data_IF_660618272211
#
_entry.id   IF_660618272211
#
_cell.length_a   1.000
_cell.length_b   1.000
_cell.length_c   1.000
_cell.angle_alpha   90.00
_cell.angle_beta   90.00
_cell.angle_gamma   90.00
#
_symmetry.space_group_name_H-M   'P 1'
#
loop_
_entity.id
_entity.type
_entity.pdbx_description
1 polymer ?
#
# COMPACT_ATOMS: atom_id res chain seq x y z
N UNK A 1 -2.69 -0.01 22.92
CA UNK A 1 -3.61 0.94 21.23
C UNK A 1 -4.43 0.39 20.87
N UNK A 2 -5.67 1.15 20.73
CA UNK A 2 -6.95 0.55 20.26
C UNK A 2 -7.15 0.37 18.72
N UNK A 3 -6.87 -1.33 18.35
CA UNK A 3 -6.81 -2.15 17.04
C UNK A 3 -5.66 -2.69 17.01
N UNK A 4 -4.51 -2.41 17.94
CA UNK A 4 -3.48 -3.34 17.76
C UNK A 4 -3.99 -5.08 18.54
N UNK A 5 -3.21 -6.01 18.17
CA UNK A 5 -3.54 -7.45 18.18
C UNK A 5 -2.43 -7.97 19.37
N UNK A 6 -1.65 -7.90 18.36
CA UNK A 6 -0.01 -8.09 18.71
C UNK A 6 1.35 -7.20 18.61
N UNK A 7 2.01 -6.86 19.10
CA UNK A 7 3.47 -6.72 18.61
C UNK A 7 4.66 -6.97 19.48
N UNK A 8 5.08 -8.02 18.46
CA UNK A 8 6.66 -8.64 18.73
C UNK A 8 7.88 -7.91 18.14
N UNK A 9 8.53 -7.57 19.03
CA UNK A 9 9.67 -6.81 18.08
C UNK A 9 10.63 -7.82 18.19
N UNK A 10 11.68 -8.61 17.12
CA UNK A 10 12.72 -9.30 16.87
C UNK A 10 13.78 -8.67 17.47
N UNK A 11 14.36 -9.35 18.76
CA UNK A 11 15.05 -8.87 19.52
C UNK A 11 16.74 -9.69 18.78
N UNK A 12 17.06 -8.31 18.60
CA UNK A 12 18.73 -8.73 18.05
C UNK A 12 19.37 -9.92 19.25
N UNK A 13 18.85 -9.57 20.23
CA UNK A 13 19.88 -10.23 21.38
C UNK A 13 18.86 -11.15 22.19
N UNK A 14 19.38 -13.09 21.90
CA UNK A 14 18.82 -13.70 22.12
C UNK A 14 19.30 -14.64 21.87
N UNK A 15 20.26 -14.93 21.00
CA UNK A 15 21.18 -16.15 21.03
C UNK A 15 21.84 -16.48 22.12
N UNK A 16 21.76 -17.90 22.53
CA UNK A 16 22.68 -18.70 23.38
C UNK A 16 23.95 -19.18 22.98
N UNK A 17 25.17 -18.69 23.67
CA UNK A 17 26.56 -19.03 23.48
C UNK A 17 27.17 -19.89 24.57
N UNK A 18 27.73 -20.86 23.69
CA UNK A 18 28.89 -21.29 24.72
C UNK A 18 30.24 -20.73 24.39
N UNK A 19 30.95 -19.67 24.52
CA UNK A 19 32.34 -19.32 24.08
C UNK A 19 33.59 -20.11 24.38
N UNK A 20 33.95 -20.63 24.14
CA UNK A 20 35.46 -21.11 23.77
C UNK A 20 36.47 -20.14 23.93
N UNK A 21 37.09 -19.53 24.94
CA UNK A 21 38.00 -18.29 25.22
C UNK A 21 38.84 -18.87 25.26
N UNK A 22 39.59 -18.92 24.07
CA UNK A 22 41.53 -19.79 23.85
C UNK A 22 42.56 -18.76 24.91
N UNK A 23 42.53 -19.62 25.65
CA UNK A 23 44.42 -18.61 26.51
C UNK A 23 45.29 -19.11 25.61
N UNK A 24 46.28 -17.90 24.87
CA UNK A 24 47.25 -18.45 23.82
C UNK A 24 48.20 -19.06 24.98
N UNK A 25 48.80 -18.03 25.78
CA UNK A 25 50.09 -18.06 27.04
C UNK A 25 49.77 -19.65 27.51
N UNK A 26 48.58 -20.12 28.01
CA UNK A 26 48.22 -21.66 28.19
C UNK A 26 48.13 -22.56 27.20
N UNK A 27 47.79 -22.70 26.10
CA UNK A 27 47.97 -23.64 24.82
C UNK A 27 49.51 -23.21 24.45
N UNK A 28 50.32 -22.73 24.65
CA UNK A 28 51.49 -22.18 24.16
C UNK A 28 52.40 -23.17 24.72
N UNK A 29 52.54 -23.39 26.47
CA UNK A 29 53.04 -24.64 27.18
C UNK A 29 52.80 -25.68 26.68
N UNK A 30 51.62 -26.20 26.01
CA UNK A 30 51.37 -27.32 25.39
C UNK A 30 51.92 -28.11 23.56
N UNK A 31 52.71 -26.36 23.42
CA UNK A 31 53.05 -26.21 21.88
C UNK A 31 51.68 -26.37 21.08
N UNK A 32 50.80 -25.89 21.41
CA UNK A 32 49.53 -26.00 20.51
C UNK A 32 49.21 -24.63 19.74
N UNK A 33 48.83 -24.07 18.91
CA UNK A 33 48.18 -22.96 18.40
C UNK A 33 46.97 -22.67 18.51
N UNK A 34 46.54 -21.73 18.43
CA UNK A 34 44.64 -21.21 18.70
C UNK A 34 44.10 -22.42 17.60
N UNK A 35 44.90 -22.92 16.41
CA UNK A 35 44.00 -23.08 15.50
C UNK A 35 43.92 -24.95 15.56
N UNK A 36 44.97 -24.92 16.39
CA UNK A 36 44.98 -26.68 17.29
C UNK A 36 44.12 -26.77 17.72
N UNK A 37 43.79 -26.17 18.79
CA UNK A 37 42.79 -26.12 19.98
C UNK A 37 41.30 -25.99 19.08
N UNK A 38 41.19 -24.86 18.37
CA UNK A 38 39.70 -25.01 17.58
C UNK A 38 38.94 -25.79 16.94
N UNK A 39 40.85 -26.97 16.29
CA UNK A 39 40.29 -28.15 15.50
C UNK A 39 39.32 -29.31 16.46
N UNK A 40 39.74 -28.78 17.65
CA UNK A 40 38.85 -30.07 18.96
C UNK A 40 37.45 -29.53 18.83
N UNK A 41 37.70 -27.96 18.78
CA UNK A 41 35.82 -27.52 19.10
C UNK A 41 35.10 -27.94 17.63
N UNK A 42 35.92 -27.45 16.55
CA UNK A 42 35.25 -27.70 15.40
C UNK A 42 34.45 -29.42 14.71
N UNK A 43 35.92 -30.23 15.07
CA UNK A 43 35.52 -31.37 15.00
C UNK A 43 35.30 -32.04 16.35
N UNK A 44 35.88 -32.54 17.10
CA UNK A 44 35.38 -33.24 18.07
C UNK A 44 34.09 -32.86 18.72
N UNK A 45 33.76 -31.73 19.03
CA UNK A 45 32.74 -30.93 19.96
C UNK A 45 30.95 -31.06 18.51
N UNK A 46 31.79 -29.80 17.24
CA UNK A 46 31.14 -29.52 16.61
C UNK A 46 30.38 -30.13 15.45
N UNK A 47 31.26 -31.78 15.21
CA UNK A 47 31.04 -32.23 13.83
C UNK A 47 30.91 -32.12 12.71
N UNK A 48 31.99 -31.16 12.21
CA UNK A 48 32.13 -30.23 11.44
C UNK A 48 32.57 -31.53 10.26
N UNK A 49 32.15 -31.51 8.66
CA UNK A 49 32.04 -31.92 7.46
C UNK A 49 33.66 -32.28 7.31
N UNK A 50 34.31 -33.85 7.21
CA UNK A 50 35.55 -33.60 6.66
C UNK A 50 35.82 -34.44 5.32
N UNK A 51 34.66 -34.68 4.58
CA UNK A 51 34.73 -35.37 3.39
C UNK A 51 33.58 -35.73 3.36
N UNK A 52 33.65 -36.08 2.03
CA UNK A 52 32.31 -36.98 1.14
C UNK A 52 32.87 -38.72 0.80
N UNK A 53 31.68 -39.41 0.86
CA UNK A 53 31.65 -40.69 0.29
C UNK A 53 31.01 -40.58 -0.99
N UNK A 54 31.42 -41.21 -2.40
CA UNK A 54 30.79 -41.20 -3.81
C UNK A 54 30.35 -42.61 -3.86
N UNK A 55 28.86 -42.51 -4.42
CA UNK A 55 27.90 -43.85 -4.36
C UNK A 55 27.43 -43.86 -5.43
N UNK A 56 27.77 -43.41 -6.43
CA UNK A 56 27.15 -43.96 -8.16
C UNK A 56 27.01 -41.87 -8.53
N UNK A 57 25.35 -41.31 -8.17
CA UNK A 57 25.59 -40.05 -8.28
C UNK A 57 25.15 -39.49 -6.85
N UNK A 58 24.93 -40.54 -5.94
CA UNK A 58 25.04 -39.77 -4.33
C UNK A 58 26.10 -39.68 -4.09
N UNK A 59 25.97 -38.40 -3.16
CA UNK A 59 27.39 -38.34 -2.27
C UNK A 59 26.93 -37.96 -0.80
N UNK A 60 27.30 -38.42 0.30
CA UNK A 60 27.06 -38.47 1.50
C UNK A 60 28.11 -37.63 2.77
N UNK A 61 28.25 -36.80 3.42
CA UNK A 61 29.10 -36.12 4.31
C UNK A 61 29.46 -37.00 5.43
N UNK A 62 31.63 -36.95 5.36
CA UNK A 62 31.54 -37.65 6.51
C UNK A 62 32.27 -36.79 7.43
N UNK A 63 31.59 -36.87 8.74
CA UNK A 63 32.21 -36.23 10.20
C UNK A 63 33.17 -37.24 10.77
N UNK A 64 33.74 -36.29 11.64
CA UNK A 64 34.57 -36.81 13.22
C UNK A 64 33.82 -36.23 13.92
N UNK A 65 33.58 -36.99 15.49
CA UNK A 65 33.25 -36.19 16.23
C UNK A 65 33.17 -37.30 17.57
N UNK A 66 33.66 -36.58 19.09
CA UNK A 66 33.17 -37.50 20.12
C UNK A 66 32.05 -38.03 20.72
N UNK A 67 31.78 -38.94 21.25
CA UNK A 67 30.94 -39.29 21.82
C UNK A 67 29.95 -38.12 22.68
N UNK A 68 28.91 -38.61 22.73
CA UNK A 68 27.86 -36.78 23.23
C UNK A 68 28.05 -36.71 24.59
N UNK A 69 28.39 -38.03 24.83
CA UNK A 69 28.67 -37.62 26.63
C UNK A 69 29.67 -36.94 27.18
N UNK A 70 30.89 -36.71 26.27
CA UNK A 70 32.10 -35.66 26.45
C UNK A 70 32.19 -34.18 25.95
N UNK A 71 30.31 -34.12 25.21
CA UNK A 71 30.59 -32.66 24.87
C UNK A 71 28.58 -32.17 24.95
N UNK A 72 28.22 -32.94 26.57
CA UNK A 72 26.95 -32.64 26.91
C UNK A 72 26.39 -31.40 27.46
N UNK A 73 27.36 -30.75 28.03
CA UNK A 73 27.68 -29.67 29.04
C UNK A 73 28.33 -28.93 29.06
N UNK A 74 28.34 -27.49 29.72
CA UNK A 74 29.67 -26.26 29.11
C UNK A 74 30.59 -27.35 30.63
N UNK A 75 30.19 -28.00 30.96
CA UNK A 75 30.82 -28.87 32.17
C UNK A 75 31.91 -29.99 31.49
N UNK A 76 31.60 -30.53 30.93
CA UNK A 76 31.73 -31.65 30.27
C UNK A 76 32.33 -31.05 29.08
N UNK A 77 32.42 -29.80 28.71
CA UNK A 77 33.29 -29.09 27.39
C UNK A 77 34.58 -29.09 28.16
N UNK A 78 34.66 -28.88 29.72
CA UNK A 78 36.01 -28.23 30.39
C UNK A 78 36.60 -29.31 30.87
N UNK A 79 35.99 -30.68 30.92
CA UNK A 79 36.70 -31.72 30.94
C UNK A 79 37.08 -32.19 29.66
N UNK A 80 36.84 -31.67 28.45
CA UNK A 80 37.14 -32.34 27.12
C UNK A 80 38.32 -33.11 26.75
N UNK A 81 38.89 -34.35 26.56
CA UNK A 81 40.11 -34.47 26.32
C UNK A 81 40.70 -34.03 25.56
N UNK A 82 41.88 -33.57 25.44
CA UNK A 82 42.83 -33.57 24.36
C UNK A 82 44.25 -34.09 24.25
N UNK A 83 44.40 -34.29 23.11
CA UNK A 83 46.22 -35.02 23.14
C UNK A 83 46.88 -34.07 22.51
N UNK A 84 47.82 -33.79 22.80
CA UNK A 84 48.68 -32.45 22.23
C UNK A 84 49.72 -33.17 21.79
N UNK A 85 50.62 -32.73 20.57
CA UNK A 85 51.73 -32.35 19.78
C UNK A 85 52.57 -33.51 20.27
N UNK A 86 52.81 -32.89 21.43
CA UNK A 86 53.83 -33.71 22.56
C UNK A 86 53.47 -34.80 23.07
N UNK A 87 51.93 -35.47 22.77
CA UNK A 87 51.44 -36.48 23.53
C UNK A 87 51.11 -36.52 24.76
N UNK A 88 50.61 -34.75 25.48
CA UNK A 88 50.51 -34.92 26.32
C UNK A 88 48.74 -34.94 26.84
N UNK A 89 47.99 -35.48 27.94
CA UNK A 89 46.83 -35.38 28.16
C UNK A 89 46.34 -34.58 28.69
N UNK A 90 45.45 -33.89 28.03
CA UNK A 90 45.13 -32.41 28.76
C UNK A 90 43.67 -32.28 28.51
N UNK A 91 43.15 -31.33 29.17
CA UNK A 91 41.44 -30.81 29.05
C UNK A 91 41.40 -29.61 28.46
N UNK A 92 40.41 -29.41 27.47
CA UNK A 92 39.84 -27.97 27.13
C UNK A 92 40.05 -26.92 27.99
N UNK A 93 39.29 -26.93 29.42
CA UNK A 93 40.11 -25.94 30.42
C UNK A 93 41.81 -25.47 30.70
N UNK A 94 42.21 -26.52 30.37
CA UNK A 94 43.72 -26.47 30.44
C UNK A 94 43.93 -25.33 29.46
N UNK A 95 43.64 -25.24 28.30
CA UNK A 95 43.89 -24.04 27.64
C UNK A 95 42.87 -23.12 26.83
N UNK A 96 41.56 -23.21 27.88
CA UNK A 96 40.29 -22.46 27.01
C UNK A 96 39.66 -22.21 27.86
N UNK A 97 39.37 -20.86 28.47
CA UNK A 97 37.88 -20.71 29.32
C UNK A 97 36.80 -20.64 28.88
N UNK A 98 35.69 -21.53 29.45
CA UNK A 98 34.20 -21.95 28.69
C UNK A 98 33.61 -21.27 29.84
N UNK A 99 32.56 -19.92 28.69
CA UNK A 99 31.56 -19.11 29.32
C UNK A 99 30.08 -19.33 28.75
N UNK A 100 29.07 -19.48 29.25
CA UNK A 100 28.02 -19.28 28.97
C UNK A 100 27.37 -17.54 28.48
N UNK A 101 27.31 -17.27 27.37
CA UNK A 101 27.08 -15.87 26.73
C UNK A 101 25.65 -15.38 26.36
N UNK A 102 25.06 -14.67 26.05
CA UNK A 102 23.83 -14.30 25.31
C UNK A 102 24.20 -13.43 24.11
N UNK A 103 24.23 -13.24 22.92
CA UNK A 103 24.42 -12.62 22.00
C UNK A 103 23.53 -12.62 20.90
N UNK A 104 23.90 -12.43 20.10
CA UNK A 104 22.67 -12.10 18.58
C UNK A 104 22.31 -13.20 18.14
N UNK A 105 21.07 -13.93 18.27
CA UNK A 105 20.17 -14.97 17.66
C UNK A 105 20.57 -14.64 16.32
N UNK A 106 20.72 -13.96 15.32
CA UNK A 106 20.64 -13.67 14.18
C UNK A 106 20.81 -11.97 13.43
N UNK A 107 21.55 -11.40 12.47
CA UNK A 107 22.09 -10.70 12.10
C UNK A 107 21.36 -9.84 11.44
N UNK A 108 20.26 -9.10 11.29
CA UNK A 108 19.61 -8.73 9.93
C UNK A 108 19.99 -7.59 9.65
N UNK A 109 19.73 -6.88 8.56
CA UNK A 109 20.82 -5.93 7.87
C UNK A 109 20.10 -5.25 6.25
N UNK A 110 19.68 -4.07 6.58
CA UNK A 110 19.22 -3.89 5.47
C UNK A 110 19.55 -2.39 5.22
N UNK A 111 20.27 -2.53 3.44
CA UNK A 111 20.92 -1.75 3.21
C UNK A 111 22.37 -1.46 3.44
N UNK A 112 22.76 -2.44 4.19
CA UNK A 112 23.91 -2.36 5.07
C UNK A 112 24.00 -1.71 6.03
N UNK A 113 22.88 -1.46 6.74
CA UNK A 113 22.62 -1.15 8.30
C UNK A 113 21.66 -2.32 8.72
N UNK A 114 22.34 -2.44 10.03
CA UNK A 114 21.47 -3.54 11.57
C UNK A 114 20.43 -3.08 11.34
N UNK A 115 19.11 -3.62 11.37
CA UNK A 115 18.01 -3.59 11.44
C UNK A 115 16.80 -4.54 12.05
N UNK A 116 15.99 -3.72 13.23
CA UNK A 116 14.86 -4.94 13.90
C UNK A 116 14.01 -4.72 13.25
N UNK A 117 12.94 -5.73 12.69
CA UNK A 117 11.94 -5.11 12.63
C UNK A 117 10.62 -5.74 13.86
N UNK A 118 9.63 -4.73 14.12
CA UNK A 118 8.36 -4.90 15.19
C UNK A 118 7.61 -5.53 14.24
N UNK A 119 7.20 -6.54 14.24
CA UNK A 119 5.70 -7.27 13.43
C UNK A 119 5.18 -6.92 14.12
N UNK A 120 4.03 -5.74 13.62
CA UNK A 120 2.41 -5.53 14.48
C UNK A 120 1.55 -5.92 13.90
N UNK A 121 0.61 -7.09 14.53
CA UNK A 121 -0.83 -7.41 14.36
C UNK A 121 -1.54 -6.19 14.72
N UNK A 122 -2.44 -5.88 13.68
CA UNK A 122 -3.74 -4.96 13.78
C UNK A 122 -5.01 -5.40 13.36
N UNK A 123 -6.20 -5.60 14.40
CA UNK A 123 -7.49 -5.95 13.82
C UNK A 123 -8.41 -5.21 14.19
N UNK A 124 -9.74 -5.27 13.53
CA UNK A 124 -10.80 -4.23 14.08
C UNK A 124 -10.69 -2.81 13.85
N UNK A 125 -9.38 -2.55 13.33
CA UNK A 125 -9.56 -1.21 13.05
C UNK A 125 -8.67 -0.85 11.05
N UNK A 126 -8.70 0.25 10.89
CA UNK A 126 -8.20 0.42 9.50
C UNK A 126 -6.59 0.47 9.53
N UNK A 127 -5.79 -0.01 8.76
CA UNK A 127 -4.10 0.27 9.02
C UNK A 127 -3.97 1.55 8.93
N UNK A 128 -4.46 2.30 8.20
CA UNK A 128 -3.86 4.04 8.14
C UNK A 128 -4.02 4.37 9.62
N UNK A 129 -5.39 4.31 10.07
CA UNK A 129 -5.60 4.90 11.53
C UNK A 129 -4.68 4.54 12.44
N UNK A 130 -4.45 3.20 12.27
CA UNK A 130 -3.26 2.00 13.60
C UNK A 130 -1.97 3.22 12.85
N UNK A 131 -1.68 3.30 11.85
CA UNK A 131 0.02 3.30 11.72
C UNK A 131 0.21 4.86 12.28
N UNK A 132 -1.11 5.66 12.48
CA UNK A 132 -0.89 7.41 12.78
C UNK A 132 -0.51 7.08 13.70
N UNK A 133 -1.75 6.66 14.50
CA UNK A 133 -1.62 6.74 16.08
C UNK A 133 -0.30 5.89 16.36
N UNK A 134 0.15 4.95 15.75
CA UNK A 134 1.54 4.65 15.76
C UNK A 134 2.43 5.76 16.19
N UNK A 135 2.48 6.37 14.96
CA UNK A 135 3.49 7.41 14.49
C UNK A 135 3.23 8.73 15.58
N UNK A 136 2.68 8.71 16.13
CA UNK A 136 2.27 9.72 17.02
C UNK A 136 2.29 9.44 18.16
N UNK A 137 2.25 8.33 18.93
CA UNK A 137 2.63 7.66 19.98
C UNK A 137 4.26 7.49 20.13
N UNK A 138 4.91 7.03 19.38
CA UNK A 138 6.02 6.75 19.48
C UNK A 138 6.75 8.09 18.95
N UNK A 139 6.10 9.23 18.51
CA UNK A 139 7.11 10.34 18.57
C UNK A 139 7.02 11.08 20.35
N UNK A 140 5.87 10.86 20.47
CA UNK A 140 5.51 11.96 21.85
C UNK A 140 6.39 10.77 23.20
N UNK A 141 5.92 9.42 23.00
CA UNK A 141 6.50 8.88 24.26
C UNK A 141 7.86 7.79 24.17
N UNK A 142 8.46 8.46 23.12
CA UNK A 142 9.93 7.54 23.13
C UNK A 142 11.16 8.18 22.04
N UNK A 143 11.74 8.76 22.71
CA UNK A 143 12.78 9.66 22.86
C UNK A 143 13.97 8.83 21.99
N UNK A 144 14.20 9.38 20.78
CA UNK A 144 15.24 8.43 19.44
C UNK A 144 17.06 8.80 20.25
N UNK A 145 17.40 7.69 20.02
CA UNK A 145 18.65 7.34 20.49
C UNK A 145 19.57 7.89 19.06
N UNK A 146 20.52 8.97 19.37
CA UNK A 146 21.46 9.35 18.15
C UNK A 146 21.90 8.14 17.10
N UNK A 147 21.67 8.13 16.04
CA UNK A 147 22.21 7.26 14.66
C UNK A 147 21.04 5.86 15.20
N UNK A 148 20.01 6.13 15.19
CA UNK A 148 18.53 5.22 15.33
C UNK A 148 17.88 5.90 14.49
N UNK A 149 16.93 5.39 13.54
CA UNK A 149 16.05 5.82 12.70
C UNK A 149 14.66 5.18 12.91
N UNK A 150 13.69 5.39 13.13
CA UNK A 150 12.19 4.84 12.57
C UNK A 150 11.61 4.91 11.86
N UNK A 151 11.73 3.73 10.85
CA UNK A 151 10.61 4.01 9.73
C UNK A 151 9.40 2.65 9.91
N UNK A 152 8.12 3.19 8.88
CA UNK A 152 6.98 2.21 8.97
C UNK A 152 7.31 1.59 7.57
N UNK A 153 6.99 0.55 7.66
CA UNK A 153 7.28 -0.37 6.26
C UNK A 153 5.86 -1.01 5.81
N UNK A 154 6.04 -2.27 5.35
CA UNK A 154 5.10 -3.03 5.16
C UNK A 154 4.14 -2.50 3.75
N UNK A 155 2.96 -2.91 4.12
CA UNK A 155 1.85 -2.33 3.16
C UNK A 155 0.94 -0.67 3.33
N UNK A 156 1.69 -0.14 4.26
CA UNK A 156 1.96 1.43 4.62
C UNK A 156 2.76 2.09 3.30
N UNK A 157 3.64 1.72 3.34
CA UNK A 157 4.64 2.14 2.48
C UNK A 157 4.18 2.10 0.95
N UNK A 158 3.55 1.03 0.74
CA UNK A 158 2.91 0.39 -0.73
C UNK A 158 1.86 1.25 -0.91
N UNK A 159 1.45 1.69 0.15
CA UNK A 159 -0.43 2.43 0.31
C UNK A 159 0.23 3.72 0.28
N UNK A 160 1.54 4.56 0.87
CA UNK A 160 2.09 6.07 0.66
C UNK A 160 2.82 6.02 -0.84
N UNK A 161 2.96 5.23 -1.44
CA UNK A 161 3.86 5.56 -2.65
C UNK A 161 2.23 5.32 -3.88
N UNK A 162 1.53 4.81 -3.25
CA UNK A 162 0.29 4.81 -4.24
C UNK A 162 -0.64 5.89 -4.23
N UNK A 163 -0.57 6.44 -3.22
CA UNK A 163 -1.30 8.13 -2.69
C UNK A 163 -0.57 9.01 -3.30
N UNK A 164 0.87 9.10 -3.10
CA UNK A 164 1.59 9.98 -3.85
C UNK A 164 1.68 9.95 -5.55
N UNK A 165 1.40 8.57 -5.94
CA UNK A 165 0.97 8.44 -7.44
C UNK A 165 -0.50 8.57 -8.04
N UNK A 166 -1.44 8.40 -7.24
CA UNK A 166 -2.97 8.72 -7.10
C UNK A 166 -2.53 10.93 -7.15
N UNK A 167 -2.34 11.41 -5.96
CA UNK A 167 -2.00 12.84 -6.02
C UNK A 167 -1.93 13.22 -7.55
N UNK A 168 -0.46 12.86 -7.91
CA UNK A 168 0.11 13.15 -9.38
C UNK A 168 -1.11 13.02 -10.49
N UNK A 169 -1.78 11.44 -10.45
CA UNK A 169 -2.40 11.54 -11.71
C UNK A 169 -3.86 11.93 -11.38
N UNK A 170 -4.97 12.13 -10.74
CA UNK A 170 -5.78 13.41 -10.54
C UNK A 170 -5.57 14.37 -11.70
N UNK A 171 -4.91 15.29 -11.23
CA UNK A 171 -4.46 16.48 -11.98
C UNK A 171 -4.60 16.03 -13.64
N UNK A 172 -3.26 15.02 -13.91
CA UNK A 172 -3.39 14.80 -15.46
C UNK A 172 -4.83 14.50 -15.86
N UNK A 173 -5.45 13.30 -14.85
CA UNK A 173 -6.81 13.11 -15.58
C UNK A 173 -7.78 14.14 -15.68
N UNK A 174 -7.65 15.60 -14.89
CA UNK A 174 -8.59 16.33 -14.79
C UNK A 174 -8.24 17.32 -16.26
N UNK A 175 -6.97 17.46 -16.38
CA UNK A 175 -6.07 17.93 -17.53
C UNK A 175 -6.28 17.50 -19.07
N UNK A 176 -6.28 15.96 -18.78
CA UNK A 176 -6.83 15.18 -20.24
C UNK A 176 -8.49 15.79 -20.60
N UNK A 177 -9.35 15.45 -19.04
CA UNK A 177 -10.79 15.43 -19.52
C UNK A 177 -10.80 16.78 -19.83
N UNK A 178 -10.35 18.21 -19.53
CA UNK A 178 -10.56 19.30 -19.87
C UNK A 178 -9.98 19.86 -21.68
N UNK A 179 -8.98 18.98 -21.73
CA UNK A 179 -8.60 18.90 -23.39
C UNK A 179 -9.18 18.16 -23.55
N UNK A 180 -9.96 17.42 -23.85
CA UNK A 180 -10.85 16.29 -24.82
C UNK A 180 -12.25 16.98 -24.80
N UNK A 181 -12.81 18.04 -23.60
CA UNK A 181 -13.75 19.00 -23.62
C UNK A 181 -13.83 19.81 -24.08
N UNK A 182 -12.58 20.59 -24.40
CA UNK A 182 -12.02 21.97 -24.79
C UNK A 182 -12.08 20.85 -26.87
N UNK A 183 -11.68 20.25 -26.41
CA UNK A 183 -11.65 19.74 -28.41
C UNK A 183 -13.12 19.76 -29.05
N UNK A 184 -13.80 18.81 -28.69
CA UNK A 184 -15.17 18.42 -28.53
C UNK A 184 -16.22 20.13 -28.88
N UNK A 185 -16.31 21.10 -27.64
CA UNK A 185 -16.97 21.99 -27.68
C UNK A 185 -16.50 23.51 -28.03
N UNK A 186 -15.34 23.98 -28.13
CA UNK A 186 -14.16 24.78 -28.26
C UNK A 186 -14.39 25.90 -27.70
N UNK A 187 -14.66 25.90 -25.79
CA UNK A 187 -15.03 26.95 -25.42
C UNK A 187 -14.52 26.34 -23.91
N UNK A 188 -13.67 27.09 -23.57
CA UNK A 188 -13.24 27.00 -22.10
C UNK A 188 -14.66 27.12 -20.92
N UNK A 189 -15.73 28.00 -20.68
CA UNK A 189 -16.79 28.18 -20.06
C UNK A 189 -17.60 26.47 -20.10
N UNK A 190 -17.49 26.24 -20.82
CA UNK A 190 -18.41 25.37 -21.47
C UNK A 190 -17.59 23.68 -20.90
N UNK A 191 -16.08 23.96 -21.01
CA UNK A 191 -15.47 22.35 -20.83
C UNK A 191 -15.08 22.55 -19.31
N UNK A 192 -15.16 24.04 -18.88
CA UNK A 192 -15.08 24.01 -16.75
C UNK A 192 -16.23 23.80 -16.47
N UNK A 193 -17.56 23.90 -16.96
CA UNK A 193 -18.89 24.01 -16.38
C UNK A 193 -18.89 22.17 -16.24
N UNK A 194 -18.63 21.23 -17.22
CA UNK A 194 -18.63 19.95 -17.77
C UNK A 194 -17.30 19.22 -16.30
N UNK A 195 -16.48 19.77 -15.85
CA UNK A 195 -15.61 19.45 -15.43
C UNK A 195 -16.19 19.73 -13.70
N UNK A 196 -16.63 20.86 -13.38
CA UNK A 196 -17.14 21.18 -12.18
C UNK A 196 -18.17 20.21 -11.66
N UNK A 197 -18.26 19.55 -12.65
CA UNK A 197 -19.98 18.19 -12.06
C UNK A 197 -18.87 17.31 -11.41
N UNK A 198 -17.83 16.69 -11.89
CA UNK A 198 -17.18 15.55 -11.21
C UNK A 198 -17.42 15.61 -10.38
N UNK A 199 -17.17 16.57 -9.13
CA UNK A 199 -17.19 16.77 -7.61
C UNK A 199 -18.87 15.83 -7.01
N UNK A 200 -19.64 16.59 -7.84
CA UNK A 200 -21.08 16.26 -7.34
C UNK A 200 -20.87 14.20 -7.61
N UNK A 201 -20.24 14.06 -8.57
CA UNK A 201 -20.25 12.27 -8.70
C UNK A 201 -19.38 11.30 -7.26
N UNK A 202 -18.24 12.27 -7.42
CA UNK A 202 -17.55 11.65 -6.19
C UNK A 202 -18.26 11.78 -5.11
N UNK A 203 -18.93 12.82 -4.55
CA UNK A 203 -19.88 12.76 -3.04
C UNK A 203 -20.51 11.45 -3.21
N UNK A 204 -21.49 11.13 -4.38
CA UNK A 204 -22.12 9.51 -4.07
C UNK A 204 -21.46 8.41 -3.99
N UNK A 205 -20.55 8.30 -4.37
CA UNK A 205 -19.47 7.68 -4.32
C UNK A 205 -18.86 7.31 -3.02
N UNK A 206 -18.36 8.39 -2.28
CA UNK A 206 -17.96 8.35 -1.27
C UNK A 206 -19.06 8.00 -0.03
N UNK A 207 -20.25 8.44 -0.11
CA UNK A 207 -21.41 8.45 0.53
C UNK A 207 -21.60 6.39 0.57
N UNK A 208 -21.95 6.71 -0.39
CA UNK A 208 -21.96 4.41 -0.99
C UNK A 208 -20.39 4.03 0.19
N UNK A 209 -19.77 4.11 -0.37
CA UNK A 209 -18.93 3.51 0.74
C UNK A 209 -19.03 3.62 2.31
N UNK A 210 -18.81 4.81 3.01
CA UNK A 210 -19.28 4.81 4.28
C UNK A 210 -20.71 4.20 4.11
N UNK A 211 -21.76 3.79 3.58
CA UNK A 211 -22.73 3.01 3.99
C UNK A 211 -22.86 1.44 4.00
N UNK A 212 -21.71 1.23 3.18
CA UNK A 212 -21.29 -0.22 2.97
C UNK A 212 -20.30 -0.94 3.80
N UNK A 213 -19.69 0.67 5.07
CA UNK A 213 -18.59 -0.56 5.44
C UNK A 213 -17.07 -0.09 4.57
N UNK A 214 -17.18 0.46 3.08
CA UNK A 214 -15.55 0.34 2.63
C UNK A 214 -14.87 1.12 3.00
N UNK A 215 -13.42 0.61 2.90
CA UNK A 215 -12.09 1.68 3.47
C UNK A 215 -11.72 2.55 2.07
N UNK A 216 -11.09 3.64 2.21
CA UNK A 216 -10.53 3.92 1.12
C UNK A 216 -9.29 3.51 0.67
N UNK A 217 -8.98 2.63 -0.56
CA UNK A 217 -8.06 2.01 -0.68
C UNK A 217 -7.40 2.21 -2.20
N UNK A 218 -6.22 1.59 -2.85
CA UNK A 218 -5.94 2.04 -4.73
C UNK A 218 -7.26 1.59 -4.95
N UNK A 219 -8.11 0.37 -4.75
CA UNK A 219 -9.24 0.10 -5.82
C UNK A 219 -10.35 0.69 -5.70
N UNK A 220 -10.53 1.16 -4.39
CA UNK A 220 -11.45 2.52 -4.52
C UNK A 220 -10.91 4.03 -5.26
N UNK A 221 -9.99 4.21 -5.07
CA UNK A 221 -9.43 5.32 -6.19
C UNK A 221 -9.08 5.10 -7.43
N UNK A 222 -9.56 3.77 -8.08
CA UNK A 222 -9.41 3.39 -9.31
C UNK A 222 -11.02 3.82 -9.89
N UNK A 223 -12.15 3.05 -8.59
CA UNK A 223 -13.38 3.52 -9.38
C UNK A 223 -13.80 4.65 -9.30
N UNK A 224 -13.16 5.58 -8.60
CA UNK A 224 -13.27 7.33 -8.23
C UNK A 224 -12.66 7.90 -9.81
N UNK A 225 -11.47 7.50 -10.22
CA UNK A 225 -10.83 7.69 -12.13
C UNK A 225 -11.81 7.19 -12.72
N UNK A 226 -12.54 6.39 -12.76
CA UNK A 226 -13.26 5.66 -13.63
C UNK A 226 -14.60 6.27 -13.73
N UNK A 227 -15.21 6.86 -12.55
CA UNK A 227 -16.28 7.45 -12.41
C UNK A 227 -15.92 9.27 -12.47
N UNK A 228 -15.10 9.58 -12.70
CA UNK A 228 -15.03 11.02 -13.24
C UNK A 228 -15.08 10.82 -14.63
N UNK A 229 -14.38 10.21 -15.06
CA UNK A 229 -14.40 9.87 -16.65
C UNK A 229 -16.21 10.09 -17.13
N UNK A 230 -16.91 8.79 -16.44
CA UNK A 230 -18.26 8.84 -17.16
C UNK A 230 -19.18 9.46 -16.73
N UNK A 231 -19.00 10.61 -15.19
CA UNK A 231 -19.55 11.69 -14.75
C UNK A 231 -19.43 12.62 -15.97
N UNK A 232 -17.91 12.96 -16.10
CA UNK A 232 -17.75 14.02 -17.30
C UNK A 232 -18.43 13.90 -18.86
N UNK A 233 -18.96 12.78 -19.20
CA UNK A 233 -19.83 11.66 -20.25
C UNK A 233 -21.01 12.42 -20.02
N UNK A 234 -21.73 11.89 -19.05
CA UNK A 234 -23.23 12.93 -18.77
C UNK A 234 -23.14 14.56 -18.76
N UNK A 235 -21.81 14.79 -18.79
CA UNK A 235 -21.86 16.05 -18.85
C UNK A 235 -22.19 16.78 -20.10
N UNK A 236 -21.11 16.43 -20.91
CA UNK A 236 -21.13 16.36 -22.37
C UNK A 236 -22.37 16.01 -22.96
N UNK A 237 -23.21 14.54 -22.92
CA UNK A 237 -24.14 14.46 -23.61
C UNK A 237 -24.85 15.30 -22.94
N UNK A 238 -25.30 16.19 -21.93
CA UNK A 238 -26.07 16.82 -21.66
C UNK A 238 -25.93 18.73 -22.32
N UNK A 239 -24.80 18.66 -22.13
CA UNK A 239 -24.92 19.87 -23.15
C UNK A 239 -24.72 20.18 -23.99
N UNK A 240 -24.22 19.09 -24.90
CA UNK A 240 -24.93 18.80 -26.28
C UNK A 240 -26.06 19.29 -26.33
N UNK A 241 -27.37 18.52 -25.83
CA UNK A 241 -28.76 18.55 -25.71
C UNK A 241 -28.79 19.94 -25.84
N UNK A 242 -28.50 20.73 -24.63
CA UNK A 242 -29.19 22.62 -24.47
C UNK A 242 -28.51 23.25 -25.50
N UNK A 243 -27.00 22.60 -26.01
CA UNK A 243 -26.39 23.36 -26.95
C UNK A 243 -27.23 23.29 -28.20
N UNK A 244 -27.96 22.24 -28.85
CA UNK A 244 -28.39 21.98 -29.64
C UNK A 244 -30.31 23.17 -30.04
N UNK A 245 -30.60 22.93 -28.46
CA UNK A 245 -31.86 23.44 -28.59
C UNK A 245 -31.25 24.93 -28.53
N UNK A 246 -30.80 25.33 -27.95
CA UNK A 246 -30.51 26.84 -28.20
C UNK A 246 -29.93 27.45 -29.61
N UNK A 247 -28.86 26.69 -30.17
CA UNK A 247 -29.02 26.98 -31.55
C UNK A 247 -30.09 26.77 -32.82
N UNK A 248 -31.33 25.80 -32.61
CA UNK A 248 -31.94 25.45 -32.98
C UNK A 248 -33.26 27.20 -32.97
N UNK A 249 -33.24 27.71 -31.87
CA UNK A 249 -33.54 29.11 -32.11
C UNK A 249 -32.97 30.38 -32.59
N UNK A 250 -33.10 30.59 -33.66
CA UNK A 250 -31.90 31.87 -34.16
C UNK A 250 -32.02 33.09 -33.09
N UNK A 251 -33.69 33.40 -32.58
CA UNK A 251 -33.92 34.62 -31.80
C UNK A 251 -33.11 34.57 -30.88
N UNK A 252 -32.51 33.42 -30.19
CA UNK A 252 -31.75 33.11 -29.00
C UNK A 252 -30.16 34.09 -28.92
N UNK A 253 -29.53 33.53 -30.75
CA UNK A 253 -28.65 34.22 -31.11
C UNK A 253 -28.48 35.52 -31.57
N UNK A 254 -29.07 36.65 -31.12
CA UNK A 254 -29.57 37.91 -31.67
C UNK A 254 -29.68 38.56 -30.69
N UNK A 255 -28.41 39.40 -30.10
CA UNK A 255 -28.56 40.18 -28.78
C UNK A 255 -29.73 41.06 -28.39
N UNK A 256 -30.33 41.79 -29.85
CA UNK A 256 -31.74 42.17 -30.14
C UNK A 256 -32.93 41.73 -29.88
N UNK A 257 -32.80 40.31 -30.27
CA UNK A 257 -33.76 39.41 -29.95
C UNK A 257 -34.35 38.19 -28.58
N UNK A 258 -33.54 38.91 -27.89
CA UNK A 258 -33.09 37.47 -26.82
C UNK A 258 -34.08 37.99 -25.54
N UNK A 259 -34.47 36.92 -25.81
CA UNK A 259 -35.94 36.69 -24.30
C UNK A 259 -35.70 35.56 -22.96
N UNK A 260 -35.75 35.95 -21.85
CA UNK A 260 -35.39 34.85 -21.07
C UNK A 260 -35.99 33.80 -20.90
N UNK A 261 -37.44 33.92 -21.59
CA UNK A 261 -38.96 32.99 -21.44
C UNK A 261 -38.47 31.72 -22.77
N UNK A 262 -37.96 32.58 -23.87
CA UNK A 262 -37.63 32.20 -25.08
C UNK A 262 -36.30 30.72 -24.58
N UNK A 263 -35.42 31.29 -23.51
CA UNK A 263 -34.15 30.52 -22.87
C UNK A 263 -34.71 29.65 -22.28
N UNK A 264 -35.95 29.63 -21.49
CA UNK A 264 -36.47 28.74 -20.13
C UNK A 264 -36.94 27.92 -21.45
N UNK A 265 -37.81 28.01 -22.61
CA UNK A 265 -38.64 26.89 -23.29
C UNK A 265 -37.36 26.08 -24.24
N UNK A 266 -36.34 26.76 -24.28
CA UNK A 266 -35.42 25.97 -25.31
C UNK A 266 -34.71 25.21 -24.32
N UNK A 267 -34.15 25.37 -23.14
CA UNK A 267 -33.44 24.56 -22.11
C UNK A 267 -34.85 23.71 -21.82
N UNK A 268 -35.81 24.16 -21.27
CA UNK A 268 -36.74 22.95 -20.76
C UNK A 268 -37.02 22.19 -22.06
N UNK A 269 -37.15 22.09 -23.47
CA UNK A 269 -36.99 21.05 -24.37
C UNK A 269 -35.67 21.02 -24.54
N UNK A 270 -34.56 21.37 -24.42
CA UNK A 270 -33.34 20.11 -24.50
C UNK A 270 -33.21 19.35 -23.31
N UNK A 271 -34.03 19.82 -21.87
CA UNK A 271 -34.34 19.10 -20.95
C UNK A 271 -34.87 17.92 -20.98
N UNK A 272 -35.87 17.60 -21.59
CA UNK A 272 -37.04 16.69 -21.54
C UNK A 272 -36.29 15.61 -22.86
N UNK A 273 -35.54 16.03 -23.51
CA UNK A 273 -35.46 15.40 -24.51
C UNK A 273 -34.31 14.08 -24.00
N UNK A 274 -33.54 14.73 -23.22
CA UNK A 274 -32.36 13.95 -22.48
C UNK A 274 -32.97 12.67 -21.28
N UNK A 275 -34.43 12.76 -21.08
CA UNK A 275 -34.87 12.38 -19.65
C UNK A 275 -34.47 10.73 -20.01
N UNK A 276 -35.17 10.48 -21.19
CA UNK A 276 -35.25 8.70 -21.38
C UNK A 276 -33.70 8.50 -22.44
N UNK A 277 -32.50 9.05 -22.45
CA UNK A 277 -31.35 8.31 -23.08
C UNK A 277 -30.70 8.39 -21.55
N UNK A 278 -30.65 9.47 -20.83
CA UNK A 278 -30.01 9.68 -19.58
C UNK A 278 -30.31 8.59 -18.73
N UNK A 279 -32.01 8.12 -17.90
CA UNK A 279 -32.48 6.91 -17.54
C UNK A 279 -32.04 5.53 -18.17
N UNK A 280 -32.13 5.36 -19.25
CA UNK A 280 -31.63 4.64 -19.38
C UNK A 280 -30.16 3.53 -19.49
N UNK A 281 -29.17 4.68 -19.69
CA UNK A 281 -27.82 4.84 -19.50
C UNK A 281 -27.01 4.42 -18.07
N UNK A 282 -27.95 5.25 -16.93
CA UNK A 282 -27.87 4.95 -15.66
C UNK A 282 -28.22 4.16 -15.02
N UNK A 283 -29.31 3.12 -15.49
CA UNK A 283 -30.26 2.09 -15.62
C UNK A 283 -29.18 0.87 -15.78
N UNK A 284 -28.47 0.68 -16.96
CA UNK A 284 -27.81 -0.22 -17.34
C UNK A 284 -26.34 -0.35 -16.34
N UNK A 285 -26.02 0.86 -16.22
CA UNK A 285 -24.60 0.99 -15.56
C UNK A 285 -24.56 0.90 -13.99
N UNK A 286 -25.83 1.28 -13.16
CA UNK A 286 -26.32 0.45 -11.88
C UNK A 286 -26.57 -1.25 -12.19
N UNK A 287 -27.53 -1.47 -13.43
CA UNK A 287 -27.60 -3.12 -13.16
C UNK A 287 -26.76 -3.56 -13.76
N UNK A 288 -25.88 -3.10 -14.30
CA UNK A 288 -24.05 -4.00 -14.95
C UNK A 288 -23.29 -4.10 -13.42
N UNK A 289 -23.37 -2.68 -13.00
CA UNK A 289 -22.87 -3.16 -11.89
C UNK A 289 -22.63 -4.01 -10.17
N UNK A 290 -23.96 -3.76 -9.95
CA UNK A 290 -24.78 -4.01 -8.79
C UNK A 290 -24.55 -5.65 -8.79
N UNK A 291 -24.25 -6.65 -9.69
CA UNK A 291 -24.13 -7.75 -9.31
C UNK A 291 -22.18 -8.18 -8.77
N UNK A 292 -21.52 -7.04 -9.32
CA UNK A 292 -19.86 -6.74 -9.20
C UNK A 292 -20.07 -6.64 -7.48
N UNK A 293 -21.26 -5.47 -7.43
CA UNK A 293 -20.81 -5.22 -5.83
C UNK A 293 -21.53 -5.91 -4.53
N UNK A 294 -22.29 -6.74 -4.93
CA UNK A 294 -22.98 -7.87 -4.42
C UNK A 294 -21.52 -9.29 -4.25
N UNK A 295 -21.26 -9.36 -5.51
CA UNK A 295 -20.95 -11.19 -5.64
C UNK A 295 -20.30 -11.43 -4.24
N UNK A 296 -20.23 -12.85 -3.93
CA UNK A 296 -19.90 -13.28 -2.90
C UNK A 296 -19.58 -14.31 -3.52
N UNK A 297 -17.68 -14.39 -3.59
CA UNK A 297 -16.64 -15.18 -3.67
C UNK A 297 -15.01 -15.05 -3.88
N UNK A 298 -14.60 -15.47 -4.16
CA UNK A 298 -13.21 -15.38 -4.74
C UNK A 298 -12.90 -13.97 -5.65
N UNK A 299 -11.97 -12.94 -4.91
CA UNK A 299 -12.05 -12.04 -6.02
C UNK A 299 -13.15 -10.87 -5.97
N UNK A 300 -14.20 -11.14 -5.10
CA UNK A 300 -15.21 -9.92 -4.81
C UNK A 300 -14.37 -8.85 -3.68
N UNK A 301 -13.55 -9.44 -3.26
CA UNK A 301 -13.16 -8.72 -1.92
C UNK A 301 -12.23 -7.36 -2.85
N UNK A 302 -12.14 -7.47 -3.77
CA UNK A 302 -11.38 -5.73 -4.66
C UNK A 302 -12.17 -5.46 -6.04
N UNK A 303 -13.18 -6.17 -6.28
CA UNK A 303 -13.94 -5.86 -7.57
C UNK A 303 -15.27 -4.93 -6.78
N UNK A 304 -15.42 -5.12 -5.59
CA UNK A 304 -16.91 -4.75 -4.76
C UNK A 304 -16.69 -3.22 -4.61
N UNK A 305 -15.03 -3.16 -4.01
CA UNK A 305 -14.24 -1.93 -3.79
C UNK A 305 -14.45 -1.19 -4.97
N UNK A 306 -13.78 -1.34 -6.36
CA UNK A 306 -13.80 -0.84 -7.40
C UNK A 306 -15.14 -0.35 -7.68
N UNK A 307 -16.05 -0.86 -7.83
CA UNK A 307 -17.44 -0.75 -7.94
C UNK A 307 -18.64 -0.16 -7.50
N UNK A 308 -18.41 0.13 -5.70
CA UNK A 308 -18.63 0.69 -5.10
C UNK A 308 -18.72 2.28 -5.18
N UNK A 309 -18.04 3.08 -5.57
CA UNK A 309 -17.54 4.23 -6.07
C UNK A 309 -18.59 4.83 -7.43
N UNK A 310 -18.38 3.95 -8.31
CA UNK A 310 -18.92 3.98 -9.50
C UNK A 310 -20.49 3.89 -9.47
N UNK A 311 -20.96 2.95 -8.78
CA UNK A 311 -22.24 2.94 -8.03
C UNK A 311 -23.27 3.72 -7.43
N UNK A 312 -22.22 4.47 -6.55
CA UNK A 312 -22.91 5.39 -5.48
C UNK A 312 -22.62 6.93 -6.57
N UNK A 313 -21.45 6.91 -7.23
CA UNK A 313 -21.67 8.54 -7.81
C UNK A 313 -22.58 8.56 -9.27
N UNK A 314 -22.89 7.22 -9.73
CA UNK A 314 -23.97 7.26 -10.74
C UNK A 314 -25.54 7.27 -10.20
N UNK A 315 -25.39 7.31 -9.01
CA UNK A 315 -26.93 8.32 -8.59
C UNK A 315 -26.63 9.25 -8.58
N UNK A 316 -26.07 10.12 -8.08
CA UNK A 316 -25.72 11.61 -7.40
C UNK A 316 -25.38 12.39 -8.77
N UNK A 317 -23.96 12.12 -9.70
CA UNK A 317 -23.79 12.48 -11.03
C UNK A 317 -24.52 13.15 -12.16
N UNK A 318 -25.81 12.04 -12.36
CA UNK A 318 -26.72 12.18 -13.53
C UNK A 318 -28.00 13.14 -12.78
N UNK A 319 -28.65 12.85 -11.52
CA UNK A 319 -29.36 13.60 -10.90
C UNK A 319 -29.02 15.04 -10.54
N UNK A 320 -27.92 15.27 -9.83
CA UNK A 320 -27.35 16.82 -9.81
C UNK A 320 -27.00 17.38 -11.45
N UNK A 321 -26.11 16.86 -12.27
CA UNK A 321 -26.01 17.00 -13.35
C UNK A 321 -27.07 17.30 -14.57
N UNK A 322 -28.83 17.09 -14.12
CA UNK A 322 -29.85 17.37 -14.56
C UNK A 322 -30.16 18.76 -13.72
N UNK A 323 -29.77 18.78 -13.08
CA UNK A 323 -30.25 20.67 -12.41
C UNK A 323 -29.08 21.79 -12.81
N UNK A 324 -28.11 20.95 -12.40
CA UNK A 324 -26.56 22.13 -12.09
C UNK A 324 -26.31 22.33 -13.84
N UNK A 325 -26.37 21.86 -14.38
CA UNK A 325 -25.33 21.81 -16.01
C UNK A 325 -26.75 23.19 -16.47
N UNK A 326 -27.95 22.72 -17.00
CA UNK A 326 -28.99 24.13 -17.29
C UNK A 326 -29.16 25.07 -16.10
N UNK A 327 -28.90 24.70 -15.50
CA UNK A 327 -29.35 26.26 -14.44
C UNK A 327 -27.62 26.85 -14.52
N UNK A 328 -26.46 26.21 -14.60
CA UNK A 328 -25.55 27.39 -14.98
C UNK A 328 -25.29 27.76 -15.84
N UNK A 329 -25.60 26.54 -17.21
CA UNK A 329 -25.45 27.02 -18.74
C UNK A 329 -26.54 28.58 -18.83
N UNK A 330 -27.94 28.41 -18.24
CA UNK A 330 -28.42 29.87 -18.62
C UNK A 330 -27.72 31.34 -17.96
N UNK A 331 -27.56 30.89 -16.78
CA UNK A 331 -26.54 32.20 -16.10
C UNK A 331 -25.60 32.35 -16.96
N UNK A 332 -24.74 30.99 -17.79
CA UNK A 332 -23.45 31.78 -18.09
C UNK A 332 -23.94 32.50 -20.05
N UNK A 333 -24.99 31.95 -20.18
CA UNK A 333 -25.98 32.94 -21.94
C UNK A 333 -26.31 34.03 -21.28
N UNK A 334 -26.89 34.50 -20.19
CA UNK A 334 -27.69 35.61 -19.64
C UNK A 334 -26.10 36.58 -19.55
N UNK A 335 -25.08 36.10 -18.78
CA UNK A 335 -24.03 36.94 -18.95
C UNK A 335 -22.95 37.43 -19.90
N UNK A 336 -23.17 36.48 -20.79
CA UNK A 336 -22.79 36.79 -22.50
C UNK A 336 -23.57 37.79 -23.52
N UNK A 337 -25.16 37.74 -22.95
CA UNK A 337 -25.82 38.88 -23.54
C UNK A 337 -25.78 39.89 -22.55
N UNK A 338 -24.97 39.97 -21.17
CA UNK A 338 -25.19 41.35 -20.23
C UNK A 338 -24.20 42.13 -20.99
N UNK A 339 -22.90 41.18 -21.62
CA UNK A 339 -21.41 41.96 -21.33
C UNK A 339 -21.13 42.68 -23.20
N UNK A 340 -22.12 41.64 -23.54
CA UNK A 340 -22.30 42.55 -25.19
C UNK A 340 -23.74 43.70 -25.34
N UNK A 341 -24.03 44.20 -24.63
CA UNK A 341 -25.18 44.90 -24.58
C UNK A 341 -23.97 46.55 -23.93
#
# INVERSE_FOLDING_TARGET
>A
MPGVASALAERLEGGRYINVEINREKAARYGMTVADVQLFVTSAVGGAMVGETVEGIARYPINLRYPQSWRDSPQALRQLPILTPMKQQITLADVADIKVSTGPSMLKTENARPTSWIYIDARDRDMVSVVHDLQKAIAEKVQLKPGTSVAFSGQFELLERANHKLKLMVPMTLMIIFVLLYLAFRRVGEALLIISSVPFALVGGIWLLWWMGFHLSVATGTGFIALAGVAAEFGVVMLMYLRHAIEAVPSLNNPQTFSEQKLDEALYHGAVLRVRPKAMTVAVIIAGLLPILWGTGAGSEVMSRIAAPMIGGMITAPLLSLFIIPAAYKLMWLHRHRVRK
#
